data_IF_851162368374
#
_entry.id   IF_851162368374
#
_cell.length_a   1.000
_cell.length_b   1.000
_cell.length_c   1.000
_cell.angle_alpha   90.00
_cell.angle_beta   90.00
_cell.angle_gamma   90.00
#
_symmetry.space_group_name_H-M   'P 1'
#
loop_
_entity.id
_entity.type
_entity.pdbx_description
1 polymer ?
#
# COMPACT_ATOMS: atom_id res chain seq x y z
N UNK A 1 -26.67 -16.51 16.16
CA UNK A 1 -25.46 -17.22 15.62
C UNK A 1 -25.19 -16.21 14.30
N UNK A 2 -26.16 -15.23 13.79
CA UNK A 2 -25.94 -14.91 12.19
C UNK A 2 -25.60 -13.44 11.65
N UNK A 3 -25.89 -12.64 13.24
CA UNK A 3 -25.00 -11.37 13.03
C UNK A 3 -23.51 -11.53 12.63
N UNK A 4 -23.12 -12.33 13.01
CA UNK A 4 -21.30 -11.98 13.28
C UNK A 4 -20.57 -12.73 11.99
N UNK A 5 -21.26 -13.84 11.26
CA UNK A 5 -21.21 -13.88 9.66
C UNK A 5 -21.17 -12.76 8.53
N UNK A 6 -21.89 -12.21 8.87
CA UNK A 6 -22.28 -10.69 7.69
C UNK A 6 -21.76 -9.62 7.99
N UNK A 7 -20.85 -9.53 9.33
CA UNK A 7 -19.86 -8.47 9.91
C UNK A 7 -18.38 -9.01 8.99
N UNK A 8 -18.19 -10.29 9.26
CA UNK A 8 -16.89 -10.72 8.78
C UNK A 8 -16.87 -10.64 6.92
N UNK A 9 -18.07 -11.11 6.56
CA UNK A 9 -17.84 -10.80 5.07
C UNK A 9 -17.60 -9.36 4.32
N UNK A 10 -18.18 -8.08 4.54
CA UNK A 10 -18.46 -6.96 4.70
C UNK A 10 -17.21 -6.33 5.28
N UNK A 11 -16.27 -6.79 6.09
CA UNK A 11 -15.02 -6.67 6.02
C UNK A 11 -13.93 -6.95 5.40
N UNK A 12 -14.02 -7.64 4.78
CA UNK A 12 -13.70 -8.68 3.79
C UNK A 12 -13.90 -7.91 2.25
N UNK A 13 -14.74 -7.53 2.18
CA UNK A 13 -15.23 -6.64 1.32
C UNK A 13 -15.05 -5.70 0.87
N UNK A 14 -14.84 -4.76 1.69
CA UNK A 14 -13.87 -3.33 2.65
C UNK A 14 -12.51 -3.47 2.17
N UNK A 15 -11.70 -4.64 2.70
CA UNK A 15 -10.23 -4.81 2.64
C UNK A 15 -9.62 -5.24 0.83
N UNK A 16 -10.74 -5.91 0.58
CA UNK A 16 -10.00 -6.27 -0.91
C UNK A 16 -10.69 -4.66 -1.36
N UNK A 17 -11.61 -4.13 -1.63
CA UNK A 17 -11.89 -3.02 -2.51
C UNK A 17 -10.64 -1.96 -2.58
N UNK A 18 -10.62 -1.58 -0.81
CA UNK A 18 -9.65 -0.46 -0.46
C UNK A 18 -8.09 -1.01 -1.40
N UNK A 19 -7.85 -2.30 -1.36
CA UNK A 19 -6.63 -3.07 -1.94
C UNK A 19 -6.62 -2.47 -3.93
N UNK A 20 -7.87 -3.05 -4.10
CA UNK A 20 -7.98 -2.64 -5.48
C UNK A 20 -7.85 -1.49 -5.73
N UNK A 21 -8.24 -0.85 -5.11
CA UNK A 21 -8.48 0.48 -5.42
C UNK A 21 -7.19 1.45 -5.36
N UNK A 22 -6.17 0.68 -4.08
CA UNK A 22 -4.73 1.57 -4.41
C UNK A 22 -3.99 1.05 -5.38
N UNK A 23 -4.18 0.09 -6.52
CA UNK A 23 -3.74 -0.58 -7.60
C UNK A 23 -4.24 0.74 -8.47
N UNK A 24 -5.56 0.81 -8.20
CA UNK A 24 -5.50 1.87 -9.85
C UNK A 24 -5.74 3.05 -9.54
N UNK A 25 -4.63 3.66 -8.54
CA UNK A 25 -4.46 4.55 -8.00
C UNK A 25 -2.82 4.76 -8.95
N UNK A 26 -2.37 3.58 -8.50
CA UNK A 26 -0.51 3.64 -8.36
C UNK A 26 -0.36 3.31 -10.03
N UNK A 27 -1.12 2.70 -10.67
CA UNK A 27 -0.91 2.17 -12.25
C UNK A 27 -0.97 3.40 -12.89
N UNK A 28 -1.92 3.87 -12.76
CA UNK A 28 -2.06 5.87 -13.60
C UNK A 28 -0.52 6.25 -13.28
N UNK A 29 -0.10 6.27 -12.11
CA UNK A 29 0.73 7.20 -11.43
C UNK A 29 2.30 6.79 -12.38
N UNK A 30 2.55 5.42 -12.55
CA UNK A 30 3.85 4.68 -12.83
C UNK A 30 3.59 4.81 -14.73
N UNK A 31 2.77 4.77 -15.24
CA UNK A 31 2.34 5.12 -16.77
C UNK A 31 2.07 6.33 -16.86
N UNK A 32 2.12 7.52 -16.20
CA UNK A 32 1.82 9.19 -16.05
C UNK A 32 3.25 9.40 -16.37
N UNK A 33 4.09 8.61 -15.17
CA UNK A 33 6.07 9.17 -15.05
C UNK A 33 6.23 8.55 -16.17
N UNK A 34 6.36 7.53 -16.90
CA UNK A 34 6.80 6.72 -17.73
C UNK A 34 6.97 7.26 -19.25
N UNK A 35 5.30 8.32 -19.59
CA UNK A 35 5.39 9.50 -20.33
C UNK A 35 6.26 10.87 -19.88
N UNK A 36 6.16 11.06 -18.83
CA UNK A 36 6.66 12.29 -18.26
C UNK A 36 8.42 11.97 -18.28
N UNK A 37 8.85 11.19 -18.33
CA UNK A 37 10.40 11.12 -17.93
C UNK A 37 10.34 10.06 -19.34
N UNK A 38 10.09 10.40 -20.65
CA UNK A 38 10.11 9.34 -21.90
C UNK A 38 11.71 10.31 -22.46
N UNK A 39 12.06 11.48 -22.56
CA UNK A 39 12.94 12.18 -23.07
C UNK A 39 14.01 12.09 -22.11
N UNK A 40 14.18 11.63 -20.26
CA UNK A 40 14.84 11.88 -19.31
C UNK A 40 15.63 10.55 -19.96
N UNK A 41 17.65 10.76 -19.74
CA UNK A 41 18.25 9.55 -19.63
C UNK A 41 17.93 8.22 -18.67
N UNK A 42 18.05 7.12 -19.16
CA UNK A 42 17.78 6.31 -18.39
C UNK A 42 18.22 6.36 -17.07
N UNK A 43 19.86 6.54 -16.90
CA UNK A 43 20.08 6.45 -15.56
C UNK A 43 20.26 7.39 -14.47
N UNK A 44 19.00 8.35 -14.54
CA UNK A 44 18.48 9.32 -14.19
C UNK A 44 16.98 8.83 -13.08
N UNK A 45 16.23 8.06 -14.10
CA UNK A 45 15.12 7.52 -13.86
C UNK A 45 14.77 6.29 -13.21
N UNK A 46 16.09 5.59 -14.04
CA UNK A 46 15.78 3.70 -13.22
C UNK A 46 15.96 3.89 -11.80
N UNK A 47 16.18 4.20 -11.11
CA UNK A 47 16.40 4.31 -9.54
C UNK A 47 14.71 4.38 -8.90
N UNK A 48 13.97 5.58 -9.94
CA UNK A 48 12.57 5.18 -9.45
C UNK A 48 11.63 4.66 -9.98
N UNK A 49 11.80 3.90 -11.26
CA UNK A 49 11.04 3.14 -12.36
C UNK A 49 11.04 1.72 -10.85
N UNK A 50 12.66 1.71 -10.66
CA UNK A 50 12.45 0.11 -9.72
C UNK A 50 11.90 0.64 -8.17
N UNK A 51 11.75 1.32 -8.13
CA UNK A 51 11.33 1.97 -6.70
C UNK A 51 9.94 1.54 -6.85
N UNK A 52 9.44 2.19 -8.10
CA UNK A 52 7.41 2.15 -8.93
C UNK A 52 6.93 0.64 -8.88
N UNK A 53 8.38 -0.18 -9.52
CA UNK A 53 8.06 -1.87 -9.47
C UNK A 53 7.78 -2.38 -8.42
N UNK A 54 8.67 -2.05 -7.55
CA UNK A 54 9.09 -3.14 -6.31
C UNK A 54 7.74 -2.58 -5.56
N UNK A 55 6.83 -1.52 -5.69
CA UNK A 55 5.73 -0.83 -4.88
C UNK A 55 4.39 -1.46 -5.51
N UNK A 56 4.61 -2.08 -7.09
CA UNK A 56 3.49 -2.47 -7.54
C UNK A 56 3.31 -4.05 -6.72
N UNK A 57 4.60 -4.75 -7.04
CA UNK A 57 4.69 -6.14 -6.64
C UNK A 57 4.44 -5.86 -5.29
N UNK A 58 4.61 -5.38 -4.24
CA UNK A 58 4.09 -5.22 -2.97
C UNK A 58 3.15 -5.26 -2.71
N UNK A 59 2.37 -4.27 -3.40
CA UNK A 59 0.70 -3.98 -3.64
C UNK A 59 0.26 -5.58 -3.79
N UNK A 60 0.79 -6.47 -5.00
CA UNK A 60 0.03 -7.63 -5.55
C UNK A 60 0.46 -8.60 -4.63
N UNK A 61 1.73 -8.63 -3.94
CA UNK A 61 1.79 -9.62 -2.63
C UNK A 61 1.25 -9.49 -1.57
N UNK A 62 0.73 -7.95 -0.95
CA UNK A 62 -0.28 -8.12 -0.07
C UNK A 62 -1.79 -8.35 -0.21
N UNK A 63 -2.19 -8.15 -1.29
CA UNK A 63 -3.19 -8.74 -1.95
C UNK A 63 -3.59 -9.86 -1.70
N UNK A 64 -2.94 -11.08 -2.32
CA UNK A 64 -2.75 -12.39 -2.06
C UNK A 64 -2.59 -13.17 -1.43
N UNK A 65 -1.88 -12.25 -0.47
CA UNK A 65 -1.16 -12.81 1.29
C UNK A 65 -2.57 -13.12 2.06
N UNK A 66 -2.31 -14.68 2.62
CA UNK A 66 -3.12 -14.91 3.52
C UNK A 66 -2.94 -14.95 4.70
N UNK A 67 -1.61 -14.79 5.23
CA UNK A 67 -1.50 -14.66 6.06
C UNK A 67 -0.88 -13.28 6.44
N UNK A 68 -1.57 -12.78 7.57
CA UNK A 68 -2.24 -11.48 7.99
C UNK A 68 -0.59 -10.57 8.50
N UNK A 69 0.05 -11.43 9.04
CA UNK A 69 1.27 -11.00 9.20
C UNK A 69 2.31 -10.51 7.81
N UNK A 70 2.04 -11.57 7.18
CA UNK A 70 3.16 -11.40 6.03
C UNK A 70 2.33 -10.60 4.70
N UNK A 71 1.21 -10.13 4.95
CA UNK A 71 0.22 -8.79 4.47
C UNK A 71 0.61 -7.77 4.96
N UNK A 72 0.63 -7.94 6.37
CA UNK A 72 0.79 -6.56 6.91
C UNK A 72 2.10 -5.94 6.22
N UNK A 73 3.20 -6.86 6.89
CA UNK A 73 4.42 -6.50 6.02
C UNK A 73 4.93 -5.89 4.40
N UNK A 74 3.92 -6.95 3.79
CA UNK A 74 3.57 -6.26 1.77
C UNK A 74 3.03 -4.60 2.13
N UNK A 75 2.42 -4.32 3.09
CA UNK A 75 1.51 -3.14 2.94
C UNK A 75 2.55 -2.17 3.57
N UNK A 76 3.13 -2.27 4.68
CA UNK A 76 4.31 -1.34 5.28
C UNK A 76 5.29 -1.14 4.12
N UNK A 77 6.01 -2.12 3.37
CA UNK A 77 7.11 -1.96 2.14
C UNK A 77 6.52 -1.18 1.22
N UNK A 78 4.92 -1.38 0.63
CA UNK A 78 4.87 -0.81 -0.33
C UNK A 78 4.11 1.17 -0.03
N UNK A 79 4.03 1.18 1.43
CA UNK A 79 3.81 2.30 1.57
C UNK A 79 5.22 3.02 2.13
N UNK A 80 6.30 1.91 2.63
CA UNK A 80 7.43 2.68 2.35
C UNK A 80 8.16 2.99 1.18
N UNK A 81 7.37 2.56 -0.01
CA UNK A 81 7.91 2.87 -1.89
C UNK A 81 7.45 3.87 -2.05
N UNK A 82 6.03 3.98 -1.50
CA UNK A 82 5.53 5.61 -1.61
C UNK A 82 6.26 6.69 -1.58
N UNK A 83 6.75 6.32 -0.46
CA UNK A 83 7.69 7.27 0.01
C UNK A 83 9.20 7.75 -0.64
N UNK A 84 9.99 6.71 -0.66
CA UNK A 84 10.89 7.06 -1.28
C UNK A 84 10.80 7.40 -3.44
N UNK A 85 9.33 6.97 -3.93
CA UNK A 85 9.22 7.47 -4.85
C UNK A 85 8.86 8.95 -5.41
N UNK A 86 8.14 9.55 -3.88
CA UNK A 86 7.85 11.00 -3.30
C UNK A 86 9.02 11.52 -3.38
N UNK A 87 10.11 11.39 -2.42
CA UNK A 87 11.30 11.95 -2.55
C UNK A 87 11.93 12.07 -4.13
N UNK A 88 11.65 11.16 -4.63
CA UNK A 88 12.93 10.97 -5.79
C UNK A 88 12.24 12.16 -6.91
N UNK A 89 11.12 12.22 -7.08
CA UNK A 89 10.19 12.81 -7.99
C UNK A 89 10.46 14.20 -7.34
N UNK A 90 10.39 14.71 -6.28
CA UNK A 90 10.71 16.37 -5.35
C UNK A 90 12.25 16.67 -5.62
N UNK A 91 13.28 15.66 -5.70
CA UNK A 91 14.72 15.28 -6.10
C UNK A 91 14.73 16.04 -7.93
N UNK A 92 14.12 15.43 -8.53
CA UNK A 92 13.76 15.54 -9.86
C UNK A 92 13.23 16.91 -10.61
N UNK A 93 12.58 17.56 -9.61
CA UNK A 93 11.69 18.66 -9.70
C UNK A 93 13.16 19.56 -8.81
N UNK A 94 14.02 19.56 -8.17
CA UNK A 94 15.01 20.42 -7.65
C UNK A 94 16.02 20.63 -8.38
N UNK A 95 16.05 19.37 -8.95
CA UNK A 95 16.90 19.30 -10.04
C UNK A 95 16.65 20.07 -11.60
N UNK A 96 15.59 20.34 -12.01
CA UNK A 96 14.63 20.77 -12.88
C UNK A 96 14.51 19.77 -14.02
N UNK A 97 14.82 18.57 -13.90
CA UNK A 97 14.03 17.39 -14.56
C UNK A 97 12.89 17.04 -14.63
N UNK A 98 12.20 17.57 -14.05
CA UNK A 98 10.61 17.63 -13.88
C UNK A 98 10.24 18.74 -13.60
N UNK A 99 9.00 19.14 -14.58
CA UNK A 99 8.35 20.69 -14.40
C UNK A 99 7.62 20.79 -12.77
N UNK A 100 7.31 21.61 -12.35
CA UNK A 100 7.01 21.38 -10.69
C UNK A 100 5.79 21.70 -10.25
N UNK A 101 4.96 21.70 -11.65
CA UNK A 101 3.39 21.60 -11.55
C UNK A 101 3.22 19.99 -11.93
N UNK A 102 4.16 18.74 -12.29
CA UNK A 102 3.76 17.85 -12.68
C UNK A 102 4.76 17.52 -10.93
N UNK A 103 5.83 17.85 -10.57
CA UNK A 103 5.98 17.11 -9.21
C UNK A 103 5.18 17.40 -8.42
N UNK A 104 4.40 18.50 -8.10
CA UNK A 104 3.10 18.66 -7.03
C UNK A 104 2.16 17.60 -7.20
N UNK A 105 1.68 17.35 -8.91
CA UNK A 105 1.04 16.11 -8.98
C UNK A 105 1.03 14.75 -8.46
N UNK A 106 2.04 15.14 -9.06
CA UNK A 106 2.62 12.90 -8.79
C UNK A 106 2.80 13.02 -7.09
N UNK A 107 3.73 13.65 -6.56
CA UNK A 107 3.40 14.02 -5.06
C UNK A 107 2.22 13.72 -4.38
N UNK A 108 0.98 14.63 -4.80
CA UNK A 108 -0.31 14.60 -4.25
C UNK A 108 -0.71 13.01 -4.81
N UNK A 109 -0.47 12.73 -5.43
CA UNK A 109 -1.09 11.29 -6.10
C UNK A 109 -0.43 10.05 -4.96
N UNK A 110 1.11 10.23 -4.85
CA UNK A 110 1.84 9.23 -4.21
C UNK A 110 1.21 9.51 -2.66
N UNK A 111 0.43 10.67 -2.70
CA UNK A 111 0.18 11.19 -0.56
C UNK A 111 -0.71 10.25 -0.74
N UNK A 112 -1.82 10.30 -1.39
CA UNK A 112 -3.37 9.78 -1.45
C UNK A 112 -3.14 7.89 -1.08
N UNK A 113 -1.92 7.26 -2.02
CA UNK A 113 -1.72 5.92 -2.15
C UNK A 113 -1.17 5.67 -0.46
N UNK A 114 0.19 6.44 -0.24
CA UNK A 114 0.26 6.05 1.41
C UNK A 114 -1.08 6.51 2.61
N UNK A 115 -1.74 7.44 2.51
CA UNK A 115 -3.19 7.23 3.16
C UNK A 115 -4.01 5.79 2.98
N UNK A 116 -3.70 5.62 1.52
CA UNK A 116 -4.71 4.26 1.18
C UNK A 116 -4.02 2.91 1.96
N UNK A 117 -2.38 3.07 1.72
CA UNK A 117 -1.68 1.49 2.75
C UNK A 117 -1.98 1.85 3.96
N UNK A 118 -1.88 3.12 4.68
CA UNK A 118 -2.09 3.17 6.09
C UNK A 118 -3.48 2.63 6.76
N UNK A 119 -4.52 3.08 5.88
CA UNK A 119 -5.59 2.47 6.03
C UNK A 119 -5.98 0.89 6.39
N UNK A 120 -4.98 0.21 5.20
CA UNK A 120 -4.99 -1.35 4.87
C UNK A 120 -4.31 -1.84 6.22
N UNK A 121 -3.56 -1.23 6.17
CA UNK A 121 -2.33 -1.72 7.57
C UNK A 121 -3.09 -1.69 9.05
N UNK A 122 -3.63 -0.39 9.26
CA UNK A 122 -4.33 -0.72 10.67
C UNK A 122 -5.27 -1.52 10.48
N UNK A 123 -6.25 -2.10 9.45
CA UNK A 123 -7.42 -2.67 9.14
C UNK A 123 -6.63 -3.79 9.91
N UNK A 124 -5.13 -4.61 9.28
CA UNK A 124 -4.79 -5.55 9.18
C UNK A 124 -4.17 -5.90 10.88
N UNK A 125 -3.45 -5.03 11.28
CA UNK A 125 -3.61 -4.29 13.14
C UNK A 125 -4.58 -4.71 14.04
N UNK A 126 -5.67 -3.94 13.54
CA UNK A 126 -7.35 -4.22 14.17
C UNK A 126 -7.62 -5.51 14.48
N UNK A 127 -7.23 -6.64 12.76
CA UNK A 127 -7.99 -7.78 12.60
C UNK A 127 -6.01 -8.87 13.62
N UNK A 128 -5.21 -8.67 13.51
CA UNK A 128 -4.12 -9.35 14.39
C UNK A 128 -4.79 -9.32 15.38
N UNK A 129 -5.15 -7.96 16.24
CA UNK A 129 -5.42 -7.86 17.62
C UNK A 129 -6.54 -8.91 18.43
N UNK A 130 -7.71 -8.82 17.24
CA UNK A 130 -9.05 -9.73 17.49
C UNK A 130 -8.10 -10.83 17.91
N UNK A 131 -7.39 -11.63 16.78
CA UNK A 131 -7.46 -12.90 16.70
C UNK A 131 -6.35 -13.51 18.51
N UNK A 132 -5.41 -12.39 18.51
CA UNK A 132 -4.91 -12.93 19.62
C UNK A 132 -5.81 -12.67 20.79
N UNK A 133 -6.70 -11.70 21.28
CA UNK A 133 -7.91 -11.87 22.03
C UNK A 133 -8.37 -12.79 22.03
N UNK A 134 -8.92 -13.41 21.13
CA UNK A 134 -9.68 -14.58 21.03
C UNK A 134 -8.51 -15.91 21.51
N UNK A 135 -7.79 -15.96 21.04
CA UNK A 135 -6.51 -17.31 21.58
C UNK A 135 -6.52 -17.35 22.93
N UNK A 136 -6.60 -15.87 23.60
CA UNK A 136 -6.56 -15.37 24.86
C UNK A 136 -7.33 -15.97 25.88
N UNK A 137 -8.51 -15.85 24.76
CA UNK A 137 -10.06 -16.00 25.73
C UNK A 137 -10.07 -17.54 25.90
N UNK A 138 -9.84 -18.25 24.72
CA UNK A 138 -10.00 -19.50 24.12
C UNK A 138 -9.03 -20.39 25.30
N UNK A 139 -7.63 -19.79 25.46
CA UNK A 139 -6.57 -20.80 26.43
C UNK A 139 -7.44 -20.48 28.05
N UNK A 140 -8.06 -19.42 28.43
CA UNK A 140 -8.96 -19.11 29.83
C UNK A 140 -9.73 -20.12 29.73
N UNK A 141 -10.82 -20.02 28.85
CA UNK A 141 -11.94 -21.08 29.17
C UNK A 141 -11.45 -22.66 28.74
N UNK A 142 -10.61 -22.89 28.47
CA UNK A 142 -10.24 -24.63 28.60
C UNK A 142 -9.07 -24.35 30.42
N UNK A 143 -8.24 -23.43 30.60
CA UNK A 143 -8.12 -23.50 32.30
C UNK A 143 -8.48 -23.64 32.95
N UNK A 144 -10.12 -23.36 32.53
CA UNK A 144 -11.46 -23.07 33.84
C UNK A 144 -12.20 -24.63 33.81
N UNK A 145 -12.10 -25.18 32.66
CA UNK A 145 -12.57 -26.70 32.80
C UNK A 145 -11.15 -27.83 33.07
#
# INVERSE_FOLDING_TARGET
>A
MEKSKTKLSLEKDIFSFTALRVWREIFPIVMDLEVCLADVPEGKKERLFKVLQDLLEFLVSGYYEFHLVEKYLSYQKARKQCGIALFLIYQMGFHKIMEKEKVLDFGRRLAECIKMCNSLIKNIENNIRRMDETKFLMERIKSER
#
